data_IF_181485420275
#
_entry.id   IF_181485420275
#
_cell.length_a   1.000
_cell.length_b   1.000
_cell.length_c   1.000
_cell.angle_alpha   90.00
_cell.angle_beta   90.00
_cell.angle_gamma   90.00
#
_symmetry.space_group_name_H-M   'P 1'
#
loop_
_entity.id
_entity.type
_entity.pdbx_description
1 polymer ?
#
# COMPACT_ATOMS: atom_id res chain seq x y z
N UNK A 1 -0.12 8.84 -5.01
CA UNK A 1 0.47 8.46 -6.03
C UNK A 1 1.80 7.42 -6.18
N UNK A 2 1.81 6.70 -4.93
CA UNK A 2 3.37 5.60 -4.29
C UNK A 2 2.89 3.93 -5.08
N UNK A 3 1.71 3.76 -5.32
CA UNK A 3 1.37 2.83 -6.72
C UNK A 3 2.00 2.83 -8.41
N UNK A 4 2.10 1.81 -9.05
CA UNK A 4 2.36 1.82 -10.62
C UNK A 4 0.94 1.67 -10.87
N UNK A 5 0.51 2.28 -11.59
CA UNK A 5 -0.58 1.90 -12.61
C UNK A 5 -0.63 0.60 -13.34
N UNK A 6 0.62 0.89 -14.08
CA UNK A 6 1.38 -0.54 -15.47
C UNK A 6 1.21 -1.94 -14.20
N UNK A 7 1.81 -1.85 -13.21
CA UNK A 7 2.32 -2.89 -12.29
C UNK A 7 1.25 -3.37 -11.48
N UNK A 8 0.26 -2.35 -11.56
CA UNK A 8 -1.05 -2.86 -11.12
C UNK A 8 -1.95 -3.59 -11.86
N UNK A 9 -2.18 -3.28 -12.76
CA UNK A 9 -2.39 -3.50 -14.14
C UNK A 9 -2.32 -4.63 -14.58
N UNK A 10 -0.52 -5.16 -14.74
CA UNK A 10 0.09 -6.69 -14.82
C UNK A 10 -0.20 -7.90 -13.69
N UNK A 11 -0.35 -6.86 -12.88
CA UNK A 11 -1.36 -8.07 -11.63
C UNK A 11 -1.92 -8.74 -11.47
N UNK A 12 -3.02 -8.03 -12.45
CA UNK A 12 -4.69 -8.53 -12.46
C UNK A 12 -4.98 -9.04 -13.99
N UNK A 13 -5.20 -10.14 -13.81
CA UNK A 13 -5.24 -11.17 -15.17
C UNK A 13 -6.51 -11.77 -15.52
N UNK A 14 -7.41 -11.40 -14.74
CA UNK A 14 -8.65 -11.97 -15.38
C UNK A 14 -10.30 -11.24 -15.05
N UNK A 15 -9.52 -9.75 -15.28
CA UNK A 15 -10.22 -8.83 -14.96
C UNK A 15 -9.35 -7.21 -15.90
N UNK A 16 -10.55 -6.43 -15.95
CA UNK A 16 -9.86 -4.75 -16.11
C UNK A 16 -10.23 -3.94 -15.20
N UNK A 17 -9.54 -3.28 -14.80
CA UNK A 17 -8.47 -2.23 -13.56
C UNK A 17 -9.50 -1.55 -13.89
N UNK A 18 -10.82 -0.32 -13.42
CA UNK A 18 -10.97 0.83 -13.45
C UNK A 18 -10.02 1.66 -13.46
N UNK A 19 -10.40 2.76 -13.79
CA UNK A 19 -9.30 4.28 -13.37
C UNK A 19 -9.51 4.89 -12.11
N UNK A 20 -10.47 4.24 -11.26
CA UNK A 20 -10.83 4.73 -10.16
C UNK A 20 -10.08 4.25 -8.89
N UNK A 21 -10.31 3.16 -9.03
CA UNK A 21 -9.72 1.70 -8.33
C UNK A 21 -8.56 2.38 -8.15
N UNK A 22 -7.16 2.69 -8.83
CA UNK A 22 -5.64 3.20 -8.74
C UNK A 22 -6.10 4.01 -7.30
N UNK A 23 -6.87 5.13 -7.68
CA UNK A 23 -6.70 6.10 -6.70
C UNK A 23 -7.16 5.65 -4.64
N UNK A 24 -7.98 4.70 -4.95
CA UNK A 24 -8.57 4.08 -3.69
C UNK A 24 -7.36 2.94 -3.12
N UNK A 25 -6.85 2.55 -4.45
CA UNK A 25 -5.64 1.89 -3.69
C UNK A 25 -4.42 2.38 -2.97
N UNK A 26 -4.03 3.05 -3.75
CA UNK A 26 -2.91 4.36 -3.28
C UNK A 26 -3.19 5.14 -2.09
N UNK A 27 -4.68 5.19 -2.01
CA UNK A 27 -5.45 5.97 0.10
C UNK A 27 -5.27 4.49 0.86
N UNK A 28 -5.63 3.10 -0.02
CA UNK A 28 -5.17 1.85 1.52
C UNK A 28 -3.78 1.78 1.77
N UNK A 29 -2.56 1.99 0.43
CA UNK A 29 -1.27 1.51 0.92
C UNK A 29 -1.08 2.71 1.65
N UNK A 30 -1.05 3.96 1.38
CA UNK A 30 -1.00 4.62 2.51
C UNK A 30 -1.62 4.70 4.10
N UNK A 31 -2.67 4.22 3.59
CA UNK A 31 -2.89 3.82 5.72
C UNK A 31 -2.38 2.58 6.04
N UNK A 32 -1.97 1.84 4.94
CA UNK A 32 -1.02 0.35 5.63
C UNK A 32 -0.35 1.28 5.84
N UNK A 33 0.70 1.77 5.77
CA UNK A 33 1.99 2.20 5.93
C UNK A 33 2.08 2.98 6.92
N UNK A 34 0.99 4.01 6.73
CA UNK A 34 0.96 4.41 8.92
C UNK A 34 0.61 4.07 9.42
N UNK A 35 0.26 3.18 9.55
CA UNK A 35 0.03 2.01 10.87
C UNK A 35 0.88 1.05 11.02
N UNK A 36 1.35 1.29 9.53
CA UNK A 36 2.79 0.29 10.33
C UNK A 36 4.13 0.95 10.66
N UNK A 37 4.06 2.30 10.27
CA UNK A 37 4.90 3.31 10.71
C UNK A 37 4.78 3.67 12.23
N UNK A 38 3.27 3.99 12.68
CA UNK A 38 2.99 3.92 14.28
C UNK A 38 3.48 2.65 14.97
N UNK A 39 3.00 1.61 14.67
CA UNK A 39 3.38 0.04 15.33
C UNK A 39 4.68 0.04 15.45
N UNK A 40 6.11 0.92 14.36
CA UNK A 40 7.18 0.44 14.23
C UNK A 40 7.50 1.69 15.77
N UNK A 41 7.14 3.03 16.02
CA UNK A 41 7.28 3.69 16.68
C UNK A 41 7.20 3.79 18.05
N UNK A 42 6.14 3.21 17.88
CA UNK A 42 5.56 2.85 19.40
C UNK A 42 6.07 1.06 19.76
N UNK A 43 7.06 0.27 19.34
CA UNK A 43 7.51 -0.42 19.64
C UNK A 43 9.21 0.03 19.65
N UNK A 44 9.44 1.13 19.78
CA UNK A 44 10.98 2.22 19.90
C UNK A 44 11.57 2.04 18.53
N UNK A 45 11.11 1.62 17.25
CA UNK A 45 12.25 1.19 16.28
C UNK A 45 12.02 2.35 14.95
N UNK A 46 13.00 2.26 14.70
CA UNK A 46 12.68 3.42 13.29
C UNK A 46 13.00 2.81 12.06
N UNK A 47 12.39 1.51 11.73
CA UNK A 47 12.78 0.69 10.36
C UNK A 47 11.62 -0.30 10.94
N UNK A 48 10.52 0.26 9.50
CA UNK A 48 9.57 -0.79 9.42
C UNK A 48 9.99 -2.16 9.66
N UNK A 49 9.14 -2.97 9.51
CA UNK A 49 9.36 -4.73 9.62
C UNK A 49 8.18 -5.30 9.17
N UNK A 50 8.20 -6.57 8.69
CA UNK A 50 6.89 -7.11 8.56
C UNK A 50 5.63 -7.71 8.91
N UNK A 51 6.00 -7.80 10.45
CA UNK A 51 5.13 -7.40 11.55
C UNK A 51 4.81 -6.37 11.39
N UNK A 52 4.96 -5.26 11.24
CA UNK A 52 4.23 -4.25 11.20
C UNK A 52 3.09 -3.84 10.08
N UNK A 53 2.88 -4.32 9.36
CA UNK A 53 2.56 -4.60 8.07
C UNK A 53 0.54 -4.92 8.61
#
# INVERSE_FOLDING_TARGET
MIISKSRTKASVTQCNVSGDFYAALDGYVRDAIARAEDRALANGRKTLRPQDL
#
